data_IF_494171628071
#
_entry.id   IF_494171628071
#
_cell.length_a   1.000
_cell.length_b   1.000
_cell.length_c   1.000
_cell.angle_alpha   90.00
_cell.angle_beta   90.00
_cell.angle_gamma   90.00
#
_symmetry.space_group_name_H-M   'P 1'
#
loop_
_entity.id
_entity.type
_entity.pdbx_description
1 polymer ?
#
# COMPACT_ATOMS: atom_id res chain seq x y z
N UNK A 1 -27.71 -6.66 16.01
CA UNK A 1 -27.04 -7.04 14.76
C UNK A 1 -26.41 -5.54 14.14
N UNK A 2 -25.17 -5.29 15.19
CA UNK A 2 -24.02 -4.30 13.88
C UNK A 2 -22.70 -4.41 13.25
N UNK A 3 -22.92 -5.20 12.51
CA UNK A 3 -21.35 -5.41 12.31
C UNK A 3 -21.14 -4.15 11.61
N UNK A 4 -20.13 -3.07 12.65
CA UNK A 4 -19.50 -2.27 12.28
C UNK A 4 -18.33 -2.61 11.37
N UNK A 5 -18.50 -2.69 10.18
CA UNK A 5 -18.13 -2.96 8.63
C UNK A 5 -16.44 -2.52 9.10
N UNK A 6 -15.46 -3.07 9.83
CA UNK A 6 -14.52 -2.68 10.16
C UNK A 6 -13.86 -3.44 8.52
N UNK A 7 -13.91 -3.28 7.74
CA UNK A 7 -13.41 -3.37 6.26
C UNK A 7 -12.02 -4.33 6.99
N UNK A 8 -11.72 -4.90 6.59
CA UNK A 8 -10.15 -5.56 7.49
C UNK A 8 -10.09 -4.76 6.69
N UNK A 9 -8.53 -4.93 7.71
CA UNK A 9 -7.40 -4.08 6.75
C UNK A 9 -6.72 -4.78 5.22
N UNK A 10 -6.65 -6.09 5.33
CA UNK A 10 -6.42 -7.43 4.57
C UNK A 10 -7.69 -7.22 3.62
N UNK A 11 -8.63 -6.99 3.36
CA UNK A 11 -9.79 -6.79 2.32
C UNK A 11 -9.37 -6.03 1.80
N UNK A 12 -8.57 -4.18 2.05
CA UNK A 12 -8.78 -3.44 1.57
C UNK A 12 -7.34 -3.53 0.86
N UNK A 13 -7.09 -4.61 1.28
CA UNK A 13 -4.93 -4.91 0.85
C UNK A 13 -5.64 -5.58 -0.62
N UNK A 14 -6.69 -6.35 -0.10
CA UNK A 14 -6.68 -7.94 -1.27
C UNK A 14 -7.41 -6.79 -2.99
N UNK A 15 -8.60 -6.08 -2.16
CA UNK A 15 -8.44 -5.25 -3.73
C UNK A 15 -8.02 -4.40 -4.14
N UNK A 16 -7.03 -3.49 -3.13
CA UNK A 16 -6.11 -2.74 -4.10
C UNK A 16 -5.20 -4.08 -5.05
N UNK A 17 -4.22 -5.06 -4.48
CA UNK A 17 -3.68 -6.14 -5.29
C UNK A 17 -4.31 -6.50 -6.35
N UNK A 18 -5.65 -6.57 -6.43
CA UNK A 18 -6.76 -7.16 -7.02
C UNK A 18 -6.96 -5.91 -8.69
N UNK A 19 -6.73 -4.93 -7.84
CA UNK A 19 -6.73 -3.81 -8.89
C UNK A 19 -5.77 -3.35 -9.73
N UNK A 20 -4.63 -3.46 -8.61
CA UNK A 20 -3.26 -3.56 -9.44
C UNK A 20 -2.87 -4.36 -10.43
N UNK A 21 -3.16 -6.02 -10.19
CA UNK A 21 -3.33 -6.71 -11.33
C UNK A 21 -3.79 -6.53 -12.37
N UNK A 22 -5.42 -6.54 -12.61
CA UNK A 22 -5.55 -6.42 -13.38
C UNK A 22 -5.23 -5.19 -14.60
N UNK A 23 -4.93 -3.92 -13.92
CA UNK A 23 -4.62 -2.97 -14.49
C UNK A 23 -3.12 -2.73 -14.44
N UNK A 24 -2.20 -2.93 -15.35
CA UNK A 24 -0.79 -2.63 -15.62
C UNK A 24 -0.65 -1.26 -15.60
N UNK A 25 -1.25 -0.08 -16.07
CA UNK A 25 -0.97 1.26 -15.54
C UNK A 25 -1.26 0.94 -14.49
N UNK A 26 -1.78 1.36 -13.52
CA UNK A 26 -1.85 1.33 -11.85
C UNK A 26 -0.28 0.83 -11.33
N UNK A 27 -0.20 -0.17 -11.88
CA UNK A 27 1.09 -1.02 -10.75
C UNK A 27 2.19 -0.32 -11.62
N UNK A 28 2.46 0.25 -12.95
CA UNK A 28 3.39 1.30 -13.04
C UNK A 28 3.45 2.83 -12.28
N UNK A 29 2.29 3.12 -12.20
CA UNK A 29 2.08 4.46 -11.56
C UNK A 29 2.08 4.43 -10.25
N UNK A 30 1.41 3.50 -9.53
CA UNK A 30 1.86 2.98 -7.68
C UNK A 30 3.41 2.77 -7.89
N UNK A 31 4.08 2.18 -8.65
CA UNK A 31 5.51 2.04 -8.58
C UNK A 31 6.16 2.97 -8.86
N UNK A 32 5.87 3.96 -9.66
CA UNK A 32 6.26 5.66 -9.96
C UNK A 32 6.03 6.13 -8.83
N UNK A 33 5.36 6.40 -7.70
CA UNK A 33 4.97 6.96 -6.73
C UNK A 33 5.77 6.33 -5.63
N UNK A 34 6.23 5.49 -5.67
CA UNK A 34 6.77 4.43 -4.30
C UNK A 34 7.87 4.76 -4.46
N UNK A 35 8.76 4.89 -5.84
CA UNK A 35 10.03 5.33 -5.84
C UNK A 35 10.55 6.40 -5.81
N UNK A 36 9.68 7.55 -5.95
CA UNK A 36 9.79 9.22 -5.69
C UNK A 36 9.62 9.10 -3.79
N UNK A 37 8.91 8.26 -3.23
CA UNK A 37 9.14 8.20 -2.02
C UNK A 37 10.46 8.07 -1.38
N UNK A 38 10.95 9.28 -0.39
CA UNK A 38 12.27 8.94 0.12
C UNK A 38 12.31 7.73 0.98
N UNK A 39 13.49 6.76 1.25
CA UNK A 39 13.89 5.26 1.87
C UNK A 39 13.56 5.78 3.67
N UNK A 40 14.33 6.78 3.72
CA UNK A 40 14.45 7.21 5.45
C UNK A 40 14.08 7.92 5.71
N UNK A 41 12.36 7.76 5.60
CA UNK A 41 11.39 8.94 6.21
C UNK A 41 10.53 8.18 7.95
N UNK A 42 10.74 8.64 8.82
CA UNK A 42 10.43 8.57 9.92
C UNK A 42 9.27 9.29 10.22
N UNK A 43 8.33 8.58 10.89
CA UNK A 43 6.64 8.90 10.92
C UNK A 43 6.50 10.53 11.48
N UNK A 44 7.86 10.85 11.97
CA UNK A 44 8.29 12.25 13.00
C UNK A 44 8.77 13.12 12.13
N UNK A 45 9.41 12.17 11.28
CA UNK A 45 10.18 13.82 10.19
C UNK A 45 10.07 13.39 8.48
N UNK A 46 8.38 12.96 8.64
CA UNK A 46 8.52 13.03 6.70
C UNK A 46 8.28 14.51 6.52
N UNK A 47 9.30 14.50 5.73
CA UNK A 47 9.13 15.98 4.81
C UNK A 47 8.38 16.34 3.81
N UNK A 48 7.46 17.46 3.78
CA UNK A 48 6.39 18.31 3.33
C UNK A 48 6.39 17.08 1.88
N UNK A 49 7.06 17.17 0.84
CA UNK A 49 7.57 16.42 -0.49
C UNK A 49 6.98 14.58 -0.49
N UNK A 50 7.49 14.52 1.21
CA UNK A 50 7.01 12.92 1.13
C UNK A 50 5.64 12.94 1.58
N UNK A 51 5.05 13.69 2.49
CA UNK A 51 3.99 13.36 2.96
C UNK A 51 2.90 13.69 1.26
N UNK A 52 3.29 14.96 0.51
CA UNK A 52 2.57 14.91 -0.87
C UNK A 52 2.59 13.52 -1.57
N UNK A 53 3.75 13.04 -1.70
CA UNK A 53 3.53 12.06 -2.57
C UNK A 53 2.59 10.71 -1.86
N UNK A 54 3.12 10.55 -0.56
CA UNK A 54 1.89 10.08 0.59
C UNK A 54 0.56 9.96 0.33
N UNK A 55 -0.28 11.21 0.10
CA UNK A 55 -1.57 11.67 0.28
C UNK A 55 -1.83 11.47 -1.26
N UNK A 56 -1.04 11.73 -2.69
CA UNK A 56 -1.49 11.40 -3.79
C UNK A 56 -1.54 9.59 -4.31
N UNK A 57 -0.48 9.18 -3.87
CA UNK A 57 -0.27 7.83 -3.90
C UNK A 57 -1.91 7.16 -3.25
N UNK A 58 -2.20 7.84 -1.87
CA UNK A 58 -3.53 7.29 -1.19
C UNK A 58 -5.14 7.98 -1.80
N UNK A 59 -4.91 8.88 -2.87
CA UNK A 59 -5.50 9.57 -3.71
C UNK A 59 -6.02 8.57 -4.62
N UNK A 60 -4.98 8.01 -5.73
CA UNK A 60 -4.78 7.63 -6.94
C UNK A 60 -5.21 5.45 -5.94
N UNK A 61 -5.25 5.37 -5.12
CA UNK A 61 -5.55 4.06 -4.75
C UNK A 61 -7.02 3.93 -4.38
N UNK A 62 -7.91 5.52 -3.29
CA UNK A 62 -9.35 5.42 -3.52
C UNK A 62 -9.54 5.85 -5.02
N UNK A 63 -9.24 6.25 -5.62
CA UNK A 63 -9.96 6.24 -7.37
C UNK A 63 -9.86 5.13 -8.12
N UNK A 64 -8.86 4.07 -7.98
CA UNK A 64 -8.73 2.61 -7.99
C UNK A 64 -9.68 1.60 -7.38
N UNK A 65 -9.52 1.68 -5.95
CA UNK A 65 -10.46 0.73 -5.55
C UNK A 65 -12.28 0.99 -5.89
N UNK A 66 -12.02 2.43 -5.72
CA UNK A 66 -13.52 3.04 -5.74
C UNK A 66 -14.12 3.03 -4.66
N UNK A 67 -13.70 2.35 -3.14
CA UNK A 67 -14.27 2.37 -1.75
C UNK A 67 -13.53 3.05 -0.99
N UNK A 68 -13.99 3.28 0.16
CA UNK A 68 -13.26 4.48 1.41
C UNK A 68 -12.22 3.68 1.96
N UNK A 69 -10.88 4.32 1.27
CA UNK A 69 -9.43 3.80 1.56
C UNK A 69 -9.12 4.73 2.64
N UNK A 70 -8.22 3.80 4.21
CA UNK A 70 -8.30 4.46 5.24
C UNK A 70 -6.67 4.91 4.83
N UNK A 71 -6.05 4.75 3.66
CA UNK A 71 -4.75 5.53 3.35
C UNK A 71 -3.71 4.62 3.88
N UNK A 72 -2.68 5.07 3.18
CA UNK A 72 -1.39 4.21 4.05
C UNK A 72 -0.80 5.00 5.26
N UNK A 73 -0.10 4.41 6.13
CA UNK A 73 0.71 5.52 6.57
C UNK A 73 2.11 5.09 6.38
N UNK A 74 3.19 6.02 6.68
CA UNK A 74 4.43 6.32 6.74
C UNK A 74 5.30 5.15 6.47
N UNK A 75 4.91 4.10 7.62
CA UNK A 75 5.39 2.67 7.22
C UNK A 75 4.64 1.64 6.79
N UNK A 76 4.05 1.55 5.91
CA UNK A 76 3.18 0.77 4.77
C UNK A 76 4.00 1.17 3.48
N UNK A 77 3.88 2.47 3.49
CA UNK A 77 4.32 3.20 2.39
C UNK A 77 5.99 2.72 1.99
N UNK A 78 7.07 2.35 3.38
CA UNK A 78 8.06 1.90 2.91
C UNK A 78 7.74 0.95 3.11
N UNK A 79 7.25 -0.18 3.59
CA UNK A 79 6.67 -1.72 3.44
C UNK A 79 6.24 -1.74 1.63
N UNK A 80 5.26 -1.33 1.28
CA UNK A 80 5.24 -1.61 -0.21
C UNK A 80 6.35 -0.97 -1.27
N UNK A 81 6.87 -0.10 -0.88
CA UNK A 81 8.51 0.56 -1.81
C UNK A 81 9.42 -0.33 -1.86
N UNK A 82 10.06 -1.18 -0.21
CA UNK A 82 10.72 -2.48 -0.39
C UNK A 82 10.03 -3.54 -1.33
N UNK A 83 8.79 -3.34 -1.17
CA UNK A 83 8.36 -4.76 -2.18
C UNK A 83 8.20 -4.30 -3.64
N UNK A 84 7.51 -3.31 -3.89
CA UNK A 84 7.54 -3.20 -5.41
C UNK A 84 8.41 -2.50 -6.30
N UNK A 85 9.57 -1.68 -5.70
CA UNK A 85 10.51 -0.94 -6.13
C UNK A 85 11.96 -1.61 -5.95
N UNK A 86 12.37 -1.92 -4.66
CA UNK A 86 13.17 -2.42 -4.73
C UNK A 86 13.35 -4.46 -4.23
N UNK A 87 11.97 -4.61 -5.05
CA UNK A 87 11.78 -6.25 -5.18
C UNK A 87 12.10 -6.82 -3.84
N UNK A 88 12.16 -6.68 -3.27
CA UNK A 88 12.88 -7.36 -1.69
C UNK A 88 12.03 -8.47 -1.18
N UNK A 89 10.65 -8.57 -1.66
CA UNK A 89 9.66 -9.56 -1.53
C UNK A 89 9.79 -10.79 -3.19
N UNK A 90 10.52 -11.78 -3.02
CA UNK A 90 9.92 -13.09 -3.46
C UNK A 90 8.80 -13.70 -2.77
N UNK A 91 7.36 -12.98 -2.94
CA UNK A 91 6.11 -13.20 -2.62
C UNK A 91 6.00 -14.67 -3.55
N UNK A 92 6.60 -16.11 -2.92
CA UNK A 92 6.12 -16.62 -3.18
C UNK A 92 5.04 -16.95 -2.07
N UNK A 93 3.63 -17.57 -2.28
CA UNK A 93 2.61 -17.66 -1.65
C UNK A 93 2.40 -18.76 -0.09
N UNK A 94 4.04 -18.18 0.80
CA UNK A 94 4.09 -18.78 1.74
C UNK A 94 4.44 -17.88 3.17
N UNK A 95 3.53 -17.10 3.56
CA UNK A 95 3.63 -16.65 4.70
C UNK A 95 2.68 -16.23 5.73
N UNK A 96 1.37 -16.47 5.11
CA UNK A 96 0.19 -15.93 6.01
C UNK A 96 -0.32 -17.54 5.94
N UNK A 97 -0.02 -18.18 7.81
CA UNK A 97 0.07 -19.46 7.87
C UNK A 97 1.25 -19.65 8.60
N UNK A 98 1.56 -19.72 9.48
CA UNK A 98 1.80 -20.38 10.66
C UNK A 98 1.98 -19.73 12.14
N UNK A 99 0.58 -19.33 12.64
CA UNK A 99 0.49 -19.71 14.22
C UNK A 99 0.53 -20.95 14.68
N UNK A 100 2.05 -21.74 15.02
CA UNK A 100 1.89 -22.29 16.22
C UNK A 100 3.49 -22.74 17.05
N UNK A 101 3.26 -21.86 17.94
CA UNK A 101 4.65 -22.51 18.99
C UNK A 101 4.02 -23.03 19.71
#
# INVERSE_FOLDING_TARGET
MNDIIHTEPQEQLRTLCRNLLQRQENIREFRRLLAMYPTNCDDFTEPAQATEIREKLNQCVRTWTGEPFAGFTVAQVQMWRAIVVEGRINIGPTTWGDGHC
#
